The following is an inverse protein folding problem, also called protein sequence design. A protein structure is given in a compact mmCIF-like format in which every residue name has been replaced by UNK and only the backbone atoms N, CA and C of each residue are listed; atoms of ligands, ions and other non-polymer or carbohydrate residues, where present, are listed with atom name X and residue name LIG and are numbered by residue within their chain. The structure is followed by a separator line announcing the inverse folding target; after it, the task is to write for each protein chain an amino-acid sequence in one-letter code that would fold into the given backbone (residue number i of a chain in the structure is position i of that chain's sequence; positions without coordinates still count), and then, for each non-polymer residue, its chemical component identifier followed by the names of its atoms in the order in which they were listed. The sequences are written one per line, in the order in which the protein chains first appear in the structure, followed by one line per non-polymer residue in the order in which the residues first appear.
data_IF_379451127144
#
_entry.id   IF_379451127144
#
_cell.length_a   1.000
_cell.length_b   1.000
_cell.length_c   1.000
_cell.angle_alpha   90.00
_cell.angle_beta   90.00
_cell.angle_gamma   90.00
#
_symmetry.space_group_name_H-M   'P 1'
#
loop_
_entity.id
_entity.type
_entity.pdbx_description
1 polymer ?
#
# COMPACT_ATOMS: atom_id res chain seq x y z
N UNK A 1 -22.60 -6.78 31.22
CA UNK A 1 -22.51 -7.92 30.66
C UNK A 1 -21.39 -7.48 29.98
N UNK A 2 -20.53 -8.29 29.32
CA UNK A 2 -19.34 -7.85 28.49
C UNK A 2 -20.12 -7.34 27.22
N UNK A 3 -19.57 -6.40 26.07
CA UNK A 3 -20.27 -5.35 25.13
C UNK A 3 -19.66 -6.25 24.08
N UNK A 4 -18.69 -7.12 24.09
CA UNK A 4 -18.34 -7.78 22.52
C UNK A 4 -17.87 -8.98 23.22
N UNK A 5 -17.94 -9.97 22.12
CA UNK A 5 -17.29 -11.55 22.20
C UNK A 5 -15.99 -11.73 22.89
N UNK A 6 -15.06 -11.19 23.02
CA UNK A 6 -13.94 -11.12 23.67
C UNK A 6 -13.71 -9.81 24.53
N UNK A 7 -13.82 -10.41 25.48
CA UNK A 7 -13.37 -9.29 27.00
C UNK A 7 -12.08 -8.91 27.27
N UNK A 8 -10.98 -9.42 26.50
CA UNK A 8 -9.48 -9.24 26.44
C UNK A 8 -9.53 -7.51 26.69
N UNK A 9 -9.02 -6.79 27.71
CA UNK A 9 -9.12 -4.96 27.23
C UNK A 9 -8.85 -4.42 26.09
N UNK A 10 -7.60 -4.94 25.82
CA UNK A 10 -6.68 -4.38 24.66
C UNK A 10 -7.68 -4.71 23.05
N UNK A 11 -8.48 -5.81 23.37
CA UNK A 11 -9.45 -6.37 22.30
C UNK A 11 -10.97 -5.16 22.12
N UNK A 12 -11.35 -5.57 22.93
CA UNK A 12 -12.41 -3.76 23.69
C UNK A 12 -11.80 -2.42 23.10
N UNK A 13 -10.70 -1.91 23.67
CA UNK A 13 -10.17 -0.83 23.36
C UNK A 13 -9.87 -1.23 21.61
N UNK A 14 -9.62 -1.53 21.02
CA UNK A 14 -9.18 -2.04 19.59
C UNK A 14 -10.49 -1.50 19.01
N UNK A 15 -11.66 -2.39 19.23
CA UNK A 15 -13.17 -2.35 18.82
C UNK A 15 -13.63 -1.15 18.69
N UNK A 16 -13.46 -0.37 20.39
CA UNK A 16 -14.36 0.90 20.56
C UNK A 16 -13.67 1.75 19.46
N UNK A 17 -12.44 1.71 19.69
CA UNK A 17 -11.35 3.05 18.84
C UNK A 17 -11.74 2.63 17.24
N UNK A 18 -11.96 1.42 16.57
CA UNK A 18 -11.75 1.50 15.41
C UNK A 18 -13.41 1.82 14.55
N UNK A 19 -14.38 1.86 15.64
CA UNK A 19 -15.63 2.56 15.14
C UNK A 19 -15.35 3.63 15.16
N UNK A 20 -14.63 4.69 15.79
CA UNK A 20 -14.47 5.86 15.66
C UNK A 20 -13.39 6.31 14.10
N UNK A 21 -13.67 7.86 13.91
CA UNK A 21 -12.70 8.37 12.55
C UNK A 21 -10.99 7.97 12.98
N UNK A 22 -10.81 8.59 14.42
CA UNK A 22 -9.49 8.42 15.01
C UNK A 22 -9.09 7.68 14.67
N UNK A 23 -9.76 6.31 15.28
CA UNK A 23 -9.58 4.89 15.38
C UNK A 23 -9.03 4.11 14.07
N UNK A 24 -10.08 4.36 12.92
CA UNK A 24 -10.08 4.51 11.50
C UNK A 24 -8.60 4.54 11.13
N UNK A 25 -8.32 6.10 11.32
CA UNK A 25 -6.85 6.50 10.95
C UNK A 25 -5.53 5.96 11.74
N UNK A 26 -5.73 5.62 12.80
CA UNK A 26 -4.97 4.85 13.58
C UNK A 26 -4.62 3.57 13.08
N UNK A 27 -5.81 2.59 12.92
CA UNK A 27 -5.49 1.40 12.32
C UNK A 27 -5.25 0.85 11.19
N UNK A 28 -5.95 1.61 10.26
CA UNK A 28 -6.26 1.21 8.68
C UNK A 28 -5.71 1.96 7.48
N UNK A 29 -6.30 3.56 7.88
CA UNK A 29 -5.29 4.33 7.28
C UNK A 29 -5.54 6.19 7.70
N UNK A 30 -4.22 6.41 7.69
CA UNK A 30 -3.61 7.40 8.12
C UNK A 30 -3.83 8.75 7.82
N UNK A 31 -4.32 8.85 6.40
CA UNK A 31 -4.41 10.20 5.47
C UNK A 31 -5.37 10.52 5.53
N UNK A 32 -5.86 11.88 5.41
CA UNK A 32 -7.10 12.83 5.52
C UNK A 32 -7.58 12.15 3.97
N UNK A 33 -8.94 11.70 3.79
CA UNK A 33 -9.34 11.50 3.07
C UNK A 33 -9.69 12.55 1.59
N UNK A 34 -9.70 13.85 2.29
CA UNK A 34 -9.31 15.27 1.90
C UNK A 34 -8.45 15.49 1.32
N UNK A 35 -7.67 14.96 1.39
CA UNK A 35 -5.81 15.03 1.05
C UNK A 35 -5.45 13.76 -0.34
N UNK A 36 -6.52 13.08 -0.12
CA UNK A 36 -6.37 11.70 -1.50
C UNK A 36 -7.17 12.05 -2.42
N UNK A 37 -6.67 11.24 -3.74
CA UNK A 37 -7.18 10.98 -4.86
C UNK A 37 -8.94 10.55 -4.56
N UNK A 38 -10.15 10.50 -5.44
CA UNK A 38 -11.36 10.40 -5.19
C UNK A 38 -10.94 8.79 -5.11
N UNK A 39 -10.46 7.75 -6.26
CA UNK A 39 -10.28 6.55 -6.36
C UNK A 39 -10.11 6.34 -4.81
N UNK A 40 -8.89 6.05 -4.21
CA UNK A 40 -8.45 5.72 -3.31
C UNK A 40 -9.17 6.01 -1.88
N UNK A 41 -9.50 7.73 -1.69
CA UNK A 41 -10.42 8.29 -0.39
C UNK A 41 -11.89 7.22 -0.72
N UNK A 42 -12.50 6.90 -1.93
CA UNK A 42 -13.89 6.47 -1.76
C UNK A 42 -13.73 4.62 -1.53
N UNK A 43 -12.71 4.23 -1.66
CA UNK A 43 -12.08 3.05 -1.11
C UNK A 43 -11.74 2.68 0.43
N UNK A 44 -11.27 3.84 0.46
CA UNK A 44 -10.92 3.79 1.85
C UNK A 44 -12.39 3.98 3.06
N UNK A 45 -13.41 4.99 1.94
CA UNK A 45 -14.36 5.51 2.81
C UNK A 45 -15.53 4.29 2.82
N UNK A 46 -15.29 3.64 2.24
CA UNK A 46 -16.02 2.29 2.04
C UNK A 46 -15.47 1.11 2.85
N UNK A 47 -14.47 0.97 3.15
CA UNK A 47 -13.51 0.31 4.11
C UNK A 47 -14.17 0.46 5.61
N UNK A 48 -14.19 1.85 5.73
CA UNK A 48 -14.33 2.12 7.23
C UNK A 48 -15.78 2.08 7.53
N UNK A 49 -16.79 2.74 6.84
CA UNK A 49 -18.10 1.72 6.93
C UNK A 49 -18.51 0.89 7.33
N UNK A 50 -17.76 -0.77 6.55
CA UNK A 50 -18.07 -1.97 6.31
C UNK A 50 -17.28 -2.48 7.68
N UNK A 51 -16.56 -1.66 8.09
CA UNK A 51 -15.82 -2.03 9.75
C UNK A 51 -16.81 -1.57 11.00
N UNK A 52 -17.32 -0.42 10.98
CA UNK A 52 -18.13 0.19 11.58
C UNK A 52 -19.37 -0.51 11.81
N UNK A 53 -20.21 -1.12 10.46
CA UNK A 53 -21.27 -1.91 10.93
C UNK A 53 -20.97 -3.24 11.18
N UNK A 54 -19.77 -3.64 10.91
CA UNK A 54 -19.10 -5.02 11.26
C UNK A 54 -19.18 -5.15 13.06
N UNK A 55 -18.40 -4.25 13.47
CA UNK A 55 -18.30 -4.10 15.19
C UNK A 55 -19.77 -3.52 15.71
N UNK A 56 -20.90 -3.14 14.56
CA UNK A 56 -21.69 -2.53 15.65
C UNK A 56 -22.89 -3.89 15.35
N UNK A 57 -22.97 -4.76 14.63
CA UNK A 57 -23.18 -6.32 14.44
C UNK A 57 -22.74 -7.17 15.33
N UNK A 58 -21.35 -7.02 16.08
CA UNK A 58 -20.74 -7.74 16.82
C UNK A 58 -21.22 -7.66 18.50
N UNK A 59 -21.61 -6.22 18.03
CA UNK A 59 -22.23 -6.06 19.75
C UNK A 59 -23.57 -6.55 20.22
N UNK A 60 -24.42 -6.20 19.04
CA UNK A 60 -25.89 -6.98 18.40
C UNK A 60 -25.31 -8.46 19.28
N UNK A 61 -24.94 -9.11 18.60
CA UNK A 61 -24.69 -10.78 18.66
C UNK A 61 -23.47 -11.05 19.83
N UNK A 62 -23.43 -9.73 20.69
CA UNK A 62 -22.74 -10.38 21.81
C UNK A 62 -23.73 -10.44 23.74
N UNK A 63 -24.99 -9.54 23.22
CA UNK A 63 -26.05 -9.39 23.56
C UNK A 63 -27.20 -10.38 23.46
N UNK A 64 -26.98 -11.06 22.44
CA UNK A 64 -28.04 -11.94 21.89
C UNK A 64 -27.99 -13.35 22.44
N UNK A 65 -29.32 -12.84 23.54
CA UNK A 65 -29.70 -13.95 24.32
C UNK A 65 -30.05 -15.54 23.71
N UNK A 66 -30.38 -15.50 22.69
CA UNK A 66 -30.83 -16.73 22.13
C UNK A 66 -29.64 -17.77 21.21
N UNK A 67 -28.56 -17.54 21.43
CA UNK A 67 -27.52 -17.95 20.94
C UNK A 67 -26.81 -18.51 22.08
N UNK A 68 -26.18 -20.25 21.81
CA UNK A 68 -24.83 -20.00 22.72
C UNK A 68 -23.46 -19.13 22.58
N UNK A 69 -22.57 -19.13 22.92
CA UNK A 69 -21.38 -18.74 23.27
C UNK A 69 -20.47 -19.27 21.83
N UNK A 70 -20.60 -20.22 21.51
CA UNK A 70 -19.80 -21.37 20.67
C UNK A 70 -20.51 -20.79 19.21
N UNK A 71 -22.08 -20.54 18.56
CA UNK A 71 -22.69 -20.12 17.95
C UNK A 71 -22.88 -18.70 17.67
N UNK A 72 -22.38 -17.87 18.28
CA UNK A 72 -21.73 -16.65 18.27
C UNK A 72 -20.53 -16.05 18.04
N UNK A 73 -19.27 -17.29 18.75
CA UNK A 73 -17.88 -17.15 17.58
C UNK A 73 -17.87 -17.19 16.52
N UNK A 74 -19.14 -18.45 15.62
CA UNK A 74 -19.23 -18.84 14.47
C UNK A 74 -19.69 -17.70 13.71
N UNK A 75 -20.85 -16.88 13.57
CA UNK A 75 -22.13 -16.00 13.18
C UNK A 75 -20.23 -14.69 13.12
N UNK A 76 -19.67 -14.38 14.22
CA UNK A 76 -18.44 -13.29 14.82
C UNK A 76 -17.69 -14.09 13.32
N UNK A 77 -17.13 -15.06 13.12
CA UNK A 77 -16.30 -15.39 12.09
C UNK A 77 -16.57 -15.18 10.69
N UNK A 78 -17.94 -15.66 10.84
CA UNK A 78 -18.68 -14.99 9.42
C UNK A 78 -19.34 -13.93 8.89
N UNK A 79 -19.35 -13.35 10.00
CA UNK A 79 -19.53 -11.37 9.86
C UNK A 79 -17.85 -10.91 9.24
N UNK A 80 -17.07 -11.69 10.38
CA UNK A 80 -15.63 -11.11 9.86
C UNK A 80 -15.06 -11.59 8.56
N UNK A 81 -15.54 -12.69 7.54
CA UNK A 81 -14.84 -12.92 6.51
C UNK A 81 -15.78 -11.90 5.41
N UNK A 82 -17.22 -11.82 5.91
CA UNK A 82 -17.69 -10.38 4.85
C UNK A 82 -17.39 -9.40 4.97
N UNK A 83 -16.40 -8.70 6.00
CA UNK A 83 -15.87 -7.45 6.28
C UNK A 83 -14.67 -7.57 5.65
N UNK A 84 -14.00 -8.77 5.38
CA UNK A 84 -12.75 -8.88 4.74
C UNK A 84 -12.91 -8.94 3.29
N UNK A 85 -13.98 -9.41 3.06
CA UNK A 85 -14.26 -9.10 1.13
C UNK A 85 -14.14 -7.85 0.89
N UNK A 86 -14.73 -7.11 1.80
CA UNK A 86 -14.66 -5.51 1.46
C UNK A 86 -13.58 -4.60 1.41
N UNK A 87 -12.83 -5.20 2.76
CA UNK A 87 -11.52 -4.37 3.49
C UNK A 87 -10.51 -4.92 2.00
N UNK A 88 -10.31 -6.20 1.68
CA UNK A 88 -9.45 -6.51 0.40
C UNK A 88 -9.67 -5.83 -0.56
N UNK A 89 -10.84 -5.94 -1.08
CA UNK A 89 -11.51 -5.14 -2.27
C UNK A 89 -10.84 -3.61 -2.14
N UNK A 90 -10.48 -2.82 -1.17
CA UNK A 90 -10.36 -1.45 -0.73
C UNK A 90 -9.20 -1.88 -0.78
N UNK A 91 -8.29 -2.39 -0.48
CA UNK A 91 -7.00 -2.80 -0.21
C UNK A 91 -6.01 -2.42 -1.41
N UNK A 92 -6.67 -3.79 -2.71
CA UNK A 92 -6.50 -4.16 -3.94
C UNK A 92 -6.71 -2.47 -4.54
N UNK A 93 -7.65 -2.05 -5.03
CA UNK A 93 -8.10 -0.76 -5.47
C UNK A 93 -6.93 0.15 -4.98
N UNK A 94 -6.44 0.49 -3.50
CA UNK A 94 -5.81 1.54 -3.01
C UNK A 94 -4.18 1.20 -3.77
N UNK A 95 -3.99 -0.33 -3.60
CA UNK A 95 -2.76 -0.68 -3.79
C UNK A 95 -2.56 -0.03 -5.73
N UNK A 96 -3.47 -0.99 -6.43
CA UNK A 96 -3.37 -1.01 -7.84
C UNK A 96 -3.40 0.71 -8.03
N UNK A 97 -4.25 1.74 -7.57
CA UNK A 97 -3.70 3.23 -7.69
C UNK A 97 -2.57 3.48 -7.42
N UNK A 98 -2.38 3.74 -6.15
CA UNK A 98 -0.46 4.10 -5.89
C UNK A 98 0.36 3.58 -6.83
N UNK A 99 0.29 2.05 -7.39
CA UNK A 99 1.62 1.14 -8.26
C UNK A 99 1.40 2.16 -9.55
N UNK A 100 0.10 2.00 -9.88
CA UNK A 100 -0.42 2.73 -11.73
C UNK A 100 0.43 4.29 -11.50
N UNK A 101 -0.46 5.11 -10.78
CA UNK A 101 0.03 6.62 -10.51
C UNK A 101 1.37 7.13 -10.41
N UNK A 102 2.23 6.21 -9.05
CA UNK A 102 3.30 6.31 -9.22
C UNK A 102 4.29 5.48 -10.56
N UNK A 103 4.21 4.93 -11.26
CA UNK A 103 4.60 4.32 -12.13
C UNK A 103 4.67 5.58 -13.70
N UNK A 104 3.23 5.85 -13.64
CA UNK A 104 3.01 6.81 -14.78
C UNK A 104 3.73 8.37 -14.18
N UNK A 105 3.61 8.49 -13.31
CA UNK A 105 4.46 9.99 -12.86
C UNK A 105 5.83 9.68 -12.96
N UNK A 106 6.64 8.71 -12.57
CA UNK A 106 8.06 7.79 -12.76
C UNK A 106 8.07 8.32 -14.36
N UNK A 107 7.36 7.40 -15.81
CA UNK A 107 7.46 7.61 -17.11
C UNK A 107 7.41 9.33 -17.51
N UNK A 108 6.69 10.08 -16.64
CA UNK A 108 5.78 11.84 -17.11
C UNK A 108 8.22 12.13 -17.15
N UNK A 109 8.30 11.94 -15.93
CA UNK A 109 9.26 12.47 -14.83
C UNK A 109 10.53 11.97 -16.17
N UNK A 110 10.66 10.90 -16.16
CA UNK A 110 11.87 10.34 -17.23
C UNK A 110 11.62 10.81 -18.43
N UNK A 111 10.45 11.18 -19.09
CA UNK A 111 10.25 11.64 -20.21
C UNK A 111 10.80 13.00 -20.97
N UNK A 112 10.96 13.71 -19.41
CA UNK A 112 11.56 15.10 -19.54
C UNK A 112 12.74 15.21 -19.96
N UNK A 113 13.41 14.12 -19.44
CA UNK A 113 14.98 13.52 -19.90
C UNK A 113 14.85 12.78 -21.14
N UNK A 114 13.96 13.07 -22.02
CA UNK A 114 14.55 11.88 -23.26
C UNK A 114 14.99 13.32 -24.30
N UNK A 115 15.86 12.63 -24.88
CA UNK A 115 17.07 13.04 -25.63
C UNK A 115 16.23 13.56 -26.94
N UNK A 116 15.91 15.16 -27.06
CA UNK A 116 15.59 15.72 -28.63
C UNK A 116 16.78 15.22 -29.47
N UNK A 117 16.07 14.61 -30.78
CA UNK A 117 16.75 14.43 -31.74
C UNK A 117 17.71 14.96 -32.89
N UNK A 118 16.92 15.92 -32.79
CA UNK A 118 17.44 17.65 -33.14
C UNK A 118 19.46 18.10 -32.77
N UNK A 119 19.23 17.69 -31.60
CA UNK A 119 20.12 17.83 -30.34
C UNK A 119 21.17 16.73 -30.65
N UNK A 120 21.29 15.96 -31.23
CA UNK A 120 22.24 14.81 -31.20
C UNK A 120 23.73 14.91 -31.69
N UNK A 121 24.47 15.71 -32.09
CA UNK A 121 25.55 16.64 -32.22
C UNK A 121 26.04 16.74 -31.02
N UNK A 122 25.12 17.89 -30.16
CA UNK A 122 25.35 18.32 -28.92
C UNK A 122 25.51 17.99 -28.03
N UNK A 123 24.43 16.89 -27.78
CA UNK A 123 24.64 15.93 -26.53
C UNK A 123 26.19 14.94 -26.82
N UNK A 124 26.40 14.70 -28.18
CA UNK A 124 28.03 14.40 -28.32
C UNK A 124 29.02 15.17 -27.75
N UNK A 125 28.60 16.32 -28.05
CA UNK A 125 30.18 16.94 -27.68
C UNK A 125 29.99 17.63 -26.03
N UNK A 126 28.96 17.45 -25.46
CA UNK A 126 28.36 17.84 -23.64
C UNK A 126 29.19 16.48 -23.24
N UNK A 127 29.11 15.22 -23.56
CA UNK A 127 29.45 13.97 -23.13
C UNK A 127 31.01 13.65 -23.17
N UNK A 128 31.35 14.24 -24.73
CA UNK A 128 32.84 14.82 -24.60
C UNK A 128 33.64 15.30 -23.91
N UNK A 129 33.11 16.64 -23.67
CA UNK A 129 33.64 17.49 -22.60
C UNK A 129 33.59 16.95 -21.43
N UNK A 130 32.50 16.37 -20.53
CA UNK A 130 32.46 15.71 -19.38
C UNK A 130 33.55 14.52 -19.46
N UNK A 131 34.15 13.49 -20.63
CA UNK A 131 35.07 12.87 -20.35
C UNK A 131 36.50 13.45 -20.46
N UNK A 132 36.47 14.39 -21.19
CA UNK A 132 37.93 15.11 -21.01
C UNK A 132 38.35 16.15 -19.84
N UNK A 133 36.74 16.21 -19.15
CA UNK A 133 37.13 17.38 -17.85
C UNK A 133 37.13 15.97 -16.99
N UNK A 134 36.64 14.34 -16.82
CA UNK A 134 37.06 13.71 -16.17
C UNK A 134 38.67 13.10 -16.09
N UNK A 135 39.18 13.52 -17.49
CA UNK A 135 40.64 13.10 -17.64
C UNK A 135 40.98 13.93 -16.95
N UNK A 136 40.97 15.01 -16.98
CA UNK A 136 42.27 15.96 -16.38
C UNK A 136 42.49 15.28 -14.59
N UNK A 137 41.11 15.00 -14.18
CA UNK A 137 41.43 14.62 -12.79
C UNK A 137 41.41 15.52 -11.53
N UNK A 138 40.24 16.93 -11.90
CA UNK A 138 40.31 17.90 -11.70
C UNK A 138 38.84 17.55 -10.27
N UNK A 139 39.40 17.43 -8.82
CA UNK A 139 38.70 16.94 -7.68
C UNK A 139 36.98 17.76 -7.88
N UNK A 140 37.06 18.82 -8.09
CA UNK A 140 35.85 19.54 -7.92
C UNK A 140 35.13 19.19 -9.49
N UNK A 141 35.60 18.32 -10.12
CA UNK A 141 34.51 18.03 -11.55
C UNK A 141 33.27 17.02 -11.09
N UNK A 142 33.19 16.39 -10.29
CA UNK A 142 32.12 15.57 -9.69
C UNK A 142 30.72 16.42 -9.26
N UNK A 143 31.32 17.04 -8.37
CA UNK A 143 30.20 18.30 -8.13
C UNK A 143 30.17 19.63 -9.30
N UNK A 144 30.77 19.98 -9.76
CA UNK A 144 30.33 20.92 -11.20
C UNK A 144 29.53 19.83 -12.27
N UNK A 145 29.36 19.03 -12.33
CA UNK A 145 28.88 17.96 -13.44
C UNK A 145 27.39 17.83 -12.78
N UNK A 146 27.51 17.22 -11.39
CA UNK A 146 25.97 17.30 -10.91
C UNK A 146 25.17 18.99 -10.80
N UNK A 147 25.88 20.10 -10.98
CA UNK A 147 25.40 21.32 -10.86
C UNK A 147 24.72 21.28 -12.18
N UNK A 148 26.00 21.00 -13.12
CA UNK A 148 25.48 21.10 -14.57
C UNK A 148 23.69 20.42 -14.67
N UNK A 149 24.33 18.96 -14.43
CA UNK A 149 22.44 18.30 -14.32
C UNK A 149 21.28 18.40 -13.93
N UNK A 150 21.75 19.55 -12.94
CA UNK A 150 20.33 20.24 -12.41
C UNK A 150 20.21 21.25 -12.56
N UNK A 151 20.97 21.72 -13.05
CA UNK A 151 20.57 23.31 -14.11
C UNK A 151 20.48 23.69 -15.44
N UNK A 152 20.97 22.70 -16.13
CA UNK A 152 20.80 22.61 -17.35
C UNK A 152 20.37 21.37 -18.24
N UNK A 153 19.57 21.44 -18.65
CA UNK A 153 18.72 20.33 -19.34
C UNK A 153 19.03 19.67 -20.46
N UNK A 154 19.84 20.06 -21.32
CA UNK A 154 20.57 19.51 -22.49
C UNK A 154 22.00 18.58 -21.77
N UNK A 155 22.37 19.31 -20.78
CA UNK A 155 23.11 18.13 -20.00
C UNK A 155 22.47 16.80 -19.51
N UNK A 156 22.06 16.98 -18.61
CA UNK A 156 21.03 16.11 -18.06
C UNK A 156 20.64 14.93 -19.06
N UNK A 157 19.99 15.36 -20.29
CA UNK A 157 19.51 14.63 -21.56
C UNK A 157 20.65 14.03 -21.78
N UNK A 158 21.73 14.71 -22.56
CA UNK A 158 22.72 14.29 -22.97
C UNK A 158 23.64 12.75 -22.00
N UNK A 159 23.65 12.99 -20.67
CA UNK A 159 23.99 12.27 -19.49
C UNK A 159 23.03 11.22 -19.16
N UNK A 160 21.60 11.31 -19.84
CA UNK A 160 20.78 10.06 -19.29
C UNK A 160 20.47 9.46 -20.55
N UNK A 161 21.06 9.94 -21.75
CA UNK A 161 20.73 9.13 -23.09
C UNK A 161 22.06 8.27 -23.72
N UNK A 162 22.71 7.63 -22.62
CA UNK A 162 24.10 7.18 -23.37
C UNK A 162 24.76 6.44 -21.76
N UNK A 163 25.27 5.49 -22.05
CA UNK A 163 26.02 4.89 -20.66
C UNK A 163 27.04 5.66 -20.43
N UNK A 164 27.34 5.46 -18.99
CA UNK A 164 28.18 6.52 -18.18
C UNK A 164 29.77 6.84 -19.18
N UNK A 165 30.23 5.48 -19.35
CA UNK A 165 31.64 5.28 -19.73
C UNK A 165 31.56 6.59 -21.01
N UNK A 166 30.77 6.79 -22.09
CA UNK A 166 31.00 7.71 -22.69
C UNK A 166 31.04 9.00 -22.70
N UNK A 167 30.91 9.50 -20.73
CA UNK A 167 31.19 11.17 -20.68
C UNK A 167 31.91 10.81 -19.14
N UNK A 168 32.56 9.49 -19.36
CA UNK A 168 34.09 9.47 -18.16
C UNK A 168 33.01 9.30 -16.55
N UNK A 169 32.20 8.84 -16.90
CA UNK A 169 31.68 8.06 -15.23
C UNK A 169 31.33 7.10 -15.15
N UNK A 170 31.20 6.55 -14.06
CA UNK A 170 30.09 5.36 -13.59
C UNK A 170 29.09 4.78 -13.89
N UNK A 171 28.28 3.50 -13.89
CA UNK A 171 27.06 3.73 -14.01
C UNK A 171 26.06 4.13 -12.87
N UNK A 172 26.22 4.31 -11.98
CA UNK A 172 26.41 3.91 -10.47
C UNK A 172 26.20 5.61 -10.53
N UNK A 173 27.14 6.31 -10.83
CA UNK A 173 27.11 7.90 -10.42
C UNK A 173 26.10 8.80 -11.63
N UNK A 174 26.44 7.95 -12.76
CA UNK A 174 25.46 8.42 -13.71
C UNK A 174 23.62 8.44 -13.49
N UNK A 175 23.84 7.05 -13.40
CA UNK A 175 21.98 7.09 -12.46
C UNK A 175 21.53 8.04 -11.13
N UNK A 176 22.88 8.52 -10.58
CA UNK A 176 22.34 9.68 -9.29
C UNK A 176 22.67 10.75 -10.15
N UNK A 177 23.24 11.59 -10.95
CA UNK A 177 22.90 12.39 -11.70
C UNK A 177 21.39 12.53 -12.42
N UNK A 178 21.34 11.42 -13.19
CA UNK A 178 19.90 11.21 -13.60
C UNK A 178 18.72 11.65 -12.77
N UNK A 179 18.56 10.94 -11.73
CA UNK A 179 17.61 10.99 -10.39
C UNK A 179 18.17 12.70 -10.11
N UNK A 180 19.20 12.97 -9.45
CA UNK A 180 19.04 14.76 -9.17
C UNK A 180 18.53 15.68 -10.36
N UNK A 181 18.90 15.08 -11.40
CA UNK A 181 18.52 15.66 -12.78
C UNK A 181 16.49 15.91 -12.70
N UNK A 182 16.00 15.31 -12.58
CA UNK A 182 14.65 14.26 -12.68
C UNK A 182 13.90 15.39 -11.29
N UNK A 183 14.55 15.30 -10.30
CA UNK A 183 14.22 15.97 -8.97
C UNK A 183 14.22 17.53 -9.48
N UNK A 184 15.20 18.11 -10.48
CA UNK A 184 15.53 19.33 -10.59
C UNK A 184 14.51 19.98 -11.94
N UNK A 185 14.41 18.44 -12.82
CA UNK A 185 13.60 19.18 -14.10
C UNK A 185 11.88 19.02 -13.80
N UNK A 186 11.43 18.08 -13.02
CA UNK A 186 10.37 17.36 -12.68
C UNK A 186 9.97 17.41 -11.09
N UNK A 187 9.95 18.34 -10.79
CA UNK A 187 9.41 18.03 -9.55
C UNK A 187 8.56 17.89 -8.77
N UNK A 188 7.43 18.37 -9.69
CA UNK A 188 5.98 18.35 -9.67
C UNK A 188 5.81 16.44 -9.88
N UNK A 189 6.58 15.86 -10.52
CA UNK A 189 6.10 14.45 -10.88
C UNK A 189 6.32 13.49 -10.00
N UNK A 190 7.63 14.05 -9.29
CA UNK A 190 8.65 13.66 -8.24
C UNK A 190 7.65 13.70 -7.22
N UNK A 191 7.23 14.76 -6.89
CA UNK A 191 5.97 14.60 -5.68
C UNK A 191 4.58 14.36 -5.83
N UNK A 192 3.97 13.76 -6.97
CA UNK A 192 3.12 12.95 -7.47
C UNK A 192 3.87 11.15 -7.25
N UNK A 193 4.74 10.91 -7.93
CA UNK A 193 5.38 9.72 -7.57
C UNK A 193 5.25 9.58 -5.86
N UNK A 194 5.80 10.03 -5.27
CA UNK A 194 5.90 10.21 -3.70
C UNK A 194 4.94 10.03 -3.03
N UNK A 195 3.85 10.90 -3.31
CA UNK A 195 2.75 10.56 -2.79
C UNK A 195 1.55 9.68 -2.99
N UNK A 196 1.68 8.93 -4.71
CA UNK A 196 0.93 8.20 -4.98
C UNK A 196 1.80 6.46 -4.16
N UNK A 197 2.79 6.42 -3.97
CA UNK A 197 3.67 5.37 -3.28
C UNK A 197 3.28 5.84 -1.42
N UNK A 198 2.99 6.54 -1.13
CA UNK A 198 2.34 6.96 0.06
C UNK A 198 0.71 6.32 0.49
N UNK A 199 -0.13 6.66 -0.90
CA UNK A 199 -1.26 6.24 -1.01
C UNK A 199 -0.89 4.71 -1.03
N UNK A 200 -0.44 4.20 -1.90
CA UNK A 200 0.08 2.22 -1.99
C UNK A 200 0.25 1.96 -0.08
N UNK A 201 1.27 2.24 0.18
CA UNK A 201 1.73 1.90 1.64
C UNK A 201 -0.06 1.85 2.70
N UNK A 202 -0.43 2.40 2.29
CA UNK A 202 -1.98 2.55 3.28
C UNK A 202 -2.71 0.83 3.24
N UNK A 203 -2.64 0.75 1.57
CA UNK A 203 -2.65 -1.27 1.76
C UNK A 203 -2.29 -2.04 2.76
N UNK A 204 -1.37 -1.93 3.14
CA UNK A 204 -0.46 -2.49 3.68
C UNK A 204 -1.06 -2.73 5.16
N UNK A 205 -0.88 -1.06 6.14
CA UNK A 205 -1.50 -0.33 6.95
C UNK A 205 -3.14 -1.35 7.02
N UNK A 206 -4.15 -1.29 6.54
CA UNK A 206 -5.36 -1.71 6.21
C UNK A 206 -5.20 -2.89 6.71
N UNK A 207 -4.25 -4.28 5.72
CA UNK A 207 -4.48 -5.38 6.05
C UNK A 207 -3.63 -5.81 7.67
N UNK A 208 -2.54 -4.76 7.60
CA UNK A 208 -2.47 -4.68 9.55
C UNK A 208 -3.34 -4.91 10.36
N UNK A 209 -4.53 -3.98 10.10
CA UNK A 209 -5.88 -3.45 11.12
C UNK A 209 -6.79 -4.55 10.29
N UNK A 210 -6.68 -4.79 9.40
CA UNK A 210 -7.65 -6.23 9.46
C UNK A 210 -7.99 -7.82 9.88
N UNK A 211 -6.26 -7.75 10.19
CA UNK A 211 -5.39 -9.05 10.86
C UNK A 211 -6.07 -8.94 12.19
N UNK A 212 -5.70 -7.70 12.81
CA UNK A 212 -6.19 -6.95 14.10
C UNK A 212 -7.74 -6.91 14.58
N UNK A 213 -8.10 -6.95 13.75
CA UNK A 213 -9.79 -6.95 13.77
C UNK A 213 -10.22 -8.33 13.82
N UNK A 214 -9.54 -9.26 13.69
CA UNK A 214 -10.02 -10.75 13.21
C UNK A 214 -9.59 -11.48 14.56
N UNK A 215 -8.68 -11.01 15.32
CA UNK A 215 -8.13 -11.51 16.40
C UNK A 215 -8.96 -10.82 17.72
N UNK A 216 -9.12 -9.65 17.47
CA UNK A 216 -10.47 -8.85 18.48
C UNK A 216 -11.86 -9.16 18.60
N UNK A 217 -12.43 -9.98 17.41
CA UNK A 217 -14.22 -10.10 16.98
C UNK A 217 -14.03 -11.02 17.68
N UNK A 218 -13.48 -12.35 17.71
CA UNK A 218 -13.87 -13.66 18.45
C UNK A 218 -12.72 -14.49 18.48
N UNK A 219 -13.29 -15.57 19.11
CA UNK A 219 -12.22 -16.54 19.65
C UNK A 219 -12.46 -17.60 18.68
N UNK A 220 -10.79 -17.86 18.00
CA UNK A 220 -11.17 -19.02 16.57
C UNK A 220 -11.08 -20.72 17.36
N UNK A 221 -10.98 -20.55 18.66
CA UNK A 221 -10.77 -22.08 19.01
C UNK A 221 -12.24 -21.99 19.70
N UNK A 222 -13.01 -21.01 19.99
CA UNK A 222 -14.61 -21.55 20.20
C UNK A 222 -15.20 -21.50 19.08
N UNK A 223 -14.94 -20.78 18.02
CA UNK A 223 -15.76 -20.81 16.45
C UNK A 223 -15.37 -21.97 15.42
N UNK A 224 -13.94 -22.30 15.79
CA UNK A 224 -13.88 -24.07 15.48
C UNK A 224 -14.49 -25.31 16.32
N UNK A 225 -15.14 -25.37 17.34
CA UNK A 225 -16.05 -26.00 17.93
C UNK A 225 -17.19 -25.46 17.68
N UNK A 226 -17.78 -24.85 17.47
CA UNK A 226 -19.44 -24.58 16.70
C UNK A 226 -19.43 -25.28 15.58
N UNK A 227 -18.35 -25.53 14.69
CA UNK A 227 -17.98 -25.98 13.44
C UNK A 227 -18.65 -27.61 13.34
N UNK A 228 -17.75 -28.40 14.25
CA UNK A 228 -17.64 -29.54 14.64
C UNK A 228 -18.48 -30.09 15.71
N UNK A 229 -19.85 -29.43 16.23
CA UNK A 229 -20.70 -29.46 16.93
C UNK A 229 -21.78 -29.56 15.87
N UNK A 230 -21.95 -29.58 14.78
CA UNK A 230 -22.63 -29.38 13.85
C UNK A 230 -23.47 -30.73 13.44
N UNK A 231 -24.11 -31.22 14.13
CA UNK A 231 -24.78 -32.69 13.08
C UNK A 231 -25.64 -32.57 12.22
N UNK A 232 -25.11 -32.97 11.23
CA UNK A 232 -25.07 -33.04 9.66
C UNK A 232 -26.88 -34.19 9.81
N UNK A 233 -28.29 -33.13 10.18
CA UNK A 233 -29.29 -34.01 10.03
C UNK A 233 -30.09 -34.93 9.13
N UNK A 234 -29.39 -34.37 7.59
CA UNK A 234 -29.50 -34.77 6.06
C UNK A 234 -28.14 -36.16 6.23
N UNK A 235 -27.36 -35.87 6.97
CA UNK A 235 -25.96 -37.55 6.81
C UNK A 235 -26.98 -38.39 6.98
N UNK A 236 -26.75 -39.42 6.04
CA UNK A 236 -26.80 -41.13 5.40
C UNK A 236 -26.63 -41.49 6.95
N UNK A 237 -28.08 -41.97 7.28
CA UNK A 237 -27.46 -42.89 8.80
C UNK A 237 -27.27 -44.06 8.30
N UNK A 238 -25.61 -44.35 9.43
CA UNK A 238 -24.40 -45.32 9.20
C UNK A 238 -25.63 -46.54 9.48
N UNK A 239 -25.48 -47.37 8.64
CA UNK A 239 -26.60 -48.65 9.26
C UNK A 239 -24.84 -49.61 9.89
N UNK A 240 -26.00 -50.44 11.31
CA UNK A 240 -24.60 -51.09 12.10
C UNK A 240 -23.78 -52.02 11.44
N UNK A 241 -23.20 -52.24 11.22
CA UNK A 241 -22.22 -53.13 11.09
C UNK A 241 -22.46 -54.28 11.24
N UNK A 242 -22.97 -55.09 9.98
CA UNK A 242 -23.37 -56.68 10.57
C UNK A 242 -22.19 -57.63 11.40
N UNK A 243 -22.32 -57.48 12.59
CA UNK A 243 -21.51 -58.39 13.65
C UNK A 243 -21.62 -59.86 13.05
N UNK A 244 -20.27 -60.56 13.35
CA UNK A 244 -20.30 -62.25 12.90
C UNK A 244 -21.60 -62.79 12.97
#
# INVERSE_FOLDING_TARGET
MARYLNNNPDHVKYLDMSRLEVGFKVGFFSMNIEDVDAVPGTAATRAKYAIQETISRLERLATDTSKTNDAKNEAAKTLFKNVTKEVEQSIKTIRSYGDREAEAAKNRAFDVLSPDVSKGAIYSEVRQFCREQAAKGDPDWPMRLSELCRSDLDTARAISAAPGFLSGVGDDRRMHLVTNAIEAFAPADVAHMNHALEVGQQAERMEAGLNKLGQAMFSSALADRASYSRVDVDAPLIAPEAGE
#
